data_IF_237075678770
#
_entry.id   IF_237075678770
#
_cell.length_a   1.000
_cell.length_b   1.000
_cell.length_c   1.000
_cell.angle_alpha   90.00
_cell.angle_beta   90.00
_cell.angle_gamma   90.00
#
_symmetry.space_group_name_H-M   'P 1'
#
loop_
_entity.id
_entity.type
_entity.pdbx_description
1 polymer ?
#
# COMPACT_ATOMS: atom_id res chain seq x y z
N UNK A 1 -10.33 -23.41 18.04
CA UNK A 1 -10.86 -22.40 17.58
C UNK A 1 -9.61 -22.05 18.08
N UNK A 2 -8.53 -21.58 16.83
CA UNK A 2 -7.25 -20.47 17.43
C UNK A 2 -8.03 -19.20 17.57
N UNK A 3 -7.97 -18.57 18.38
CA UNK A 3 -8.26 -17.07 18.85
C UNK A 3 -7.19 -15.90 18.14
N UNK A 4 -7.66 -15.73 16.96
CA UNK A 4 -6.83 -14.16 16.11
C UNK A 4 -6.27 -13.55 17.78
N UNK A 5 -4.87 -14.13 17.90
CA UNK A 5 -4.27 -13.15 19.20
C UNK A 5 -3.84 -11.81 18.34
N UNK A 6 -4.30 -11.34 19.64
CA UNK A 6 -3.58 -9.63 19.80
C UNK A 6 -1.74 -9.68 19.70
N UNK A 7 -2.00 -8.23 18.59
CA UNK A 7 -0.57 -7.91 18.36
C UNK A 7 0.30 -8.07 20.06
N UNK A 8 1.71 -8.04 19.68
CA UNK A 8 2.27 -8.27 20.99
C UNK A 8 4.19 -7.23 20.40
N UNK A 9 4.68 -6.88 21.32
CA UNK A 9 5.77 -5.82 20.97
C UNK A 9 6.42 -6.06 19.84
N UNK A 10 6.83 -7.32 20.23
CA UNK A 10 7.86 -7.93 18.38
C UNK A 10 6.86 -8.15 17.60
N UNK A 11 5.62 -7.85 16.68
CA UNK A 11 4.86 -7.91 16.15
C UNK A 11 5.35 -6.50 15.75
N UNK A 12 4.51 -5.34 16.66
CA UNK A 12 5.28 -4.28 16.30
C UNK A 12 6.11 -3.83 15.57
N UNK A 13 7.48 -4.33 15.91
CA UNK A 13 8.98 -4.26 15.69
C UNK A 13 8.89 -4.76 14.31
N UNK A 14 8.43 -6.13 14.16
CA UNK A 14 8.40 -6.59 13.06
C UNK A 14 8.14 -5.98 11.68
N UNK A 15 6.37 -5.35 11.55
CA UNK A 15 5.96 -4.73 11.28
C UNK A 15 6.55 -3.62 10.77
N UNK A 16 7.24 -2.50 12.07
CA UNK A 16 7.44 -1.68 11.35
C UNK A 16 8.64 -1.78 10.43
N UNK A 17 9.80 -2.78 10.94
CA UNK A 17 10.78 -3.08 10.11
C UNK A 17 10.40 -3.11 8.48
N UNK A 18 9.14 -4.25 8.40
CA UNK A 18 8.49 -4.45 7.20
C UNK A 18 8.34 -3.02 6.21
N UNK A 19 7.59 -2.32 7.10
CA UNK A 19 6.93 -0.94 6.85
C UNK A 19 8.04 -0.10 6.10
N UNK A 20 9.04 0.10 6.90
CA UNK A 20 10.25 0.36 6.03
C UNK A 20 11.03 0.06 4.96
N UNK A 21 10.79 -1.07 4.75
CA UNK A 21 11.23 -2.34 3.96
C UNK A 21 10.42 -1.56 2.17
N UNK A 22 9.23 -1.85 2.82
CA UNK A 22 7.89 -1.45 1.55
C UNK A 22 7.96 -0.03 0.85
N UNK A 23 8.78 0.77 2.13
CA UNK A 23 8.58 2.46 1.75
C UNK A 23 9.80 2.57 1.36
N UNK A 24 10.43 2.03 1.18
CA UNK A 24 12.02 1.92 0.50
C UNK A 24 11.97 1.25 -0.95
N UNK A 25 11.09 -0.09 -1.12
CA UNK A 25 10.91 -0.24 -2.62
C UNK A 25 10.08 0.24 -3.37
N UNK A 26 8.95 1.26 -2.69
CA UNK A 26 8.39 2.25 -3.33
C UNK A 26 8.46 3.67 -3.86
N UNK A 27 10.03 4.02 -2.93
CA UNK A 27 10.74 4.93 -3.01
C UNK A 27 11.49 4.91 -4.43
N UNK A 28 12.54 3.74 -4.25
CA UNK A 28 13.06 3.16 -5.48
C UNK A 28 12.13 2.78 -6.78
N UNK A 29 11.18 2.14 -7.10
CA UNK A 29 10.37 1.70 -7.92
C UNK A 29 10.04 3.06 -8.30
N UNK A 30 9.51 4.58 -7.76
CA UNK A 30 9.31 6.00 -8.03
C UNK A 30 9.84 6.51 -8.38
N UNK A 31 11.18 6.56 -8.21
CA UNK A 31 12.12 7.22 -8.24
C UNK A 31 12.98 6.74 -9.75
N UNK A 32 12.75 5.79 -10.21
CA UNK A 32 12.96 4.62 -11.50
C UNK A 32 11.80 5.45 -12.42
N UNK A 33 10.44 4.98 -12.15
CA UNK A 33 9.29 4.96 -13.26
C UNK A 33 9.45 6.53 -13.38
N UNK A 34 9.39 7.63 -12.63
CA UNK A 34 8.59 8.58 -12.69
C UNK A 34 9.05 9.22 -13.76
N UNK A 35 10.42 9.07 -14.22
CA UNK A 35 11.28 10.00 -14.95
C UNK A 35 10.70 8.91 -16.56
N UNK A 36 10.07 7.98 -16.15
CA UNK A 36 10.17 7.45 -17.88
C UNK A 36 8.66 7.65 -17.91
N UNK A 37 7.96 7.67 -17.41
CA UNK A 37 6.11 7.60 -17.72
C UNK A 37 6.04 8.71 -17.72
N UNK A 38 6.97 9.77 -16.96
CA UNK A 38 6.41 11.37 -16.67
C UNK A 38 4.99 11.84 -16.23
N UNK A 39 4.41 12.59 -17.26
CA UNK A 39 3.02 13.03 -16.57
C UNK A 39 1.94 11.34 -15.80
N UNK A 40 2.11 10.73 -16.66
CA UNK A 40 1.23 9.69 -16.37
C UNK A 40 1.93 9.14 -15.27
N UNK A 41 3.05 9.55 -14.61
CA UNK A 41 3.05 8.65 -13.37
C UNK A 41 2.05 8.83 -12.10
N UNK A 42 1.88 10.18 -11.60
CA UNK A 42 0.72 10.00 -10.86
C UNK A 42 -0.67 9.10 -10.91
N UNK A 43 -1.10 9.11 -12.21
CA UNK A 43 -2.30 7.84 -12.32
C UNK A 43 -1.66 6.27 -11.82
N UNK A 44 -0.72 6.43 -11.99
CA UNK A 44 -0.01 4.53 -12.73
C UNK A 44 0.94 4.17 -11.74
N UNK A 45 1.84 5.38 -11.26
CA UNK A 45 3.04 4.69 -10.14
C UNK A 45 2.51 3.81 -8.34
N UNK A 46 1.22 3.82 -8.57
CA UNK A 46 1.08 3.56 -7.18
C UNK A 46 0.58 2.39 -7.52
N UNK A 47 0.29 1.80 -8.70
CA UNK A 47 0.12 0.18 -8.98
C UNK A 47 1.62 -0.86 -9.54
N UNK A 48 2.64 -0.01 -9.72
CA UNK A 48 3.45 0.04 -9.68
C UNK A 48 4.38 -0.58 -8.54
N UNK A 49 4.45 0.72 -7.80
CA UNK A 49 4.89 0.26 -6.63
C UNK A 49 3.99 -0.86 -5.36
N UNK A 50 3.21 -0.71 -5.73
CA UNK A 50 2.68 -2.02 -4.96
C UNK A 50 2.27 -3.33 -6.13
N UNK A 51 3.22 -3.10 -6.76
CA UNK A 51 3.26 -4.43 -7.88
C UNK A 51 4.25 -5.21 -6.92
N UNK A 52 5.57 -4.71 -7.10
CA UNK A 52 6.90 -5.13 -6.05
C UNK A 52 6.79 -4.66 -4.45
N UNK A 53 5.97 -3.96 -3.78
CA UNK A 53 6.49 -4.09 -2.03
C UNK A 53 5.14 -5.45 -1.73
N UNK A 54 3.96 -5.80 -2.63
CA UNK A 54 3.36 -6.73 -2.78
C UNK A 54 4.45 -7.93 -1.97
N UNK A 55 5.31 -8.71 -2.40
CA UNK A 55 6.17 -9.64 -1.88
C UNK A 55 6.29 -9.02 -0.45
N UNK A 56 6.93 -8.09 -0.04
CA UNK A 56 7.76 -7.75 1.42
C UNK A 56 6.66 -7.61 1.99
N UNK A 57 5.00 -6.92 1.65
CA UNK A 57 4.04 -7.20 2.48
C UNK A 57 3.21 -8.56 2.76
N UNK A 58 3.13 -9.57 1.94
CA UNK A 58 2.94 -10.76 2.12
C UNK A 58 3.82 -11.81 2.88
N UNK A 59 5.27 -11.52 2.86
CA UNK A 59 6.55 -11.78 4.04
C UNK A 59 6.02 -11.31 5.44
N UNK A 60 5.79 -10.41 5.31
CA UNK A 60 5.53 -9.90 6.72
C UNK A 60 3.85 -10.29 7.19
N UNK A 61 2.74 -10.18 6.12
CA UNK A 61 1.60 -11.00 6.79
C UNK A 61 1.23 -11.85 7.32
N UNK A 62 2.37 -13.23 6.63
CA UNK A 62 2.39 -14.36 6.80
C UNK A 62 2.64 -14.57 8.01
N UNK A 63 4.29 -13.86 8.54
CA UNK A 63 4.95 -13.74 9.64
C UNK A 63 5.06 -13.15 10.98
N UNK A 64 3.69 -12.15 10.87
CA UNK A 64 2.98 -11.75 11.91
C UNK A 64 1.64 -12.73 12.21
N UNK A 65 0.97 -13.02 11.06
CA UNK A 65 -0.43 -13.66 11.10
C UNK A 65 -1.88 -13.57 12.08
N UNK A 66 -1.64 -12.24 12.40
CA UNK A 66 -2.88 -11.97 13.36
C UNK A 66 -3.37 -10.79 12.76
N UNK A 67 -5.02 -10.07 13.42
CA UNK A 67 -5.57 -9.18 13.29
C UNK A 67 -4.84 -7.96 13.31
N UNK A 68 -5.23 -6.74 12.73
CA UNK A 68 -4.25 -5.13 13.11
C UNK A 68 -3.52 -5.14 12.22
N UNK A 69 -2.61 -6.61 11.76
CA UNK A 69 -1.10 -6.17 10.66
C UNK A 69 -1.12 -5.15 9.68
N UNK A 70 -2.28 -5.19 8.94
CA UNK A 70 -2.38 -4.51 8.00
C UNK A 70 -2.50 -2.75 8.30
N UNK A 71 -3.49 -2.62 9.54
CA UNK A 71 -3.92 -1.03 9.60
C UNK A 71 -2.21 -0.44 10.57
N UNK A 72 -1.77 -1.67 11.03
CA UNK A 72 -0.79 -0.87 12.04
C UNK A 72 0.71 -0.17 10.65
N UNK A 73 0.98 -1.35 9.83
CA UNK A 73 1.28 -1.02 8.59
C UNK A 73 0.97 -0.03 7.56
N UNK A 74 -0.21 0.45 7.57
CA UNK A 74 -1.08 1.55 7.32
C UNK A 74 -0.49 3.04 8.11
N UNK A 75 -0.90 3.02 8.92
CA UNK A 75 -0.88 3.53 9.96
C UNK A 75 1.14 4.27 9.79
N UNK A 76 1.46 3.23 10.23
CA UNK A 76 3.37 3.30 9.96
C UNK A 76 3.45 4.02 8.80
N UNK A 77 2.71 3.83 7.34
CA UNK A 77 2.99 4.55 6.14
C UNK A 77 2.48 6.00 6.11
N UNK A 78 1.02 6.54 7.23
CA UNK A 78 0.84 7.42 7.16
C UNK A 78 1.42 8.07 7.87
N UNK A 79 2.42 8.01 8.95
CA UNK A 79 3.66 8.43 9.63
C UNK A 79 4.60 9.20 9.09
N UNK A 80 5.13 8.10 8.13
CA UNK A 80 6.15 8.77 7.08
C UNK A 80 6.18 9.60 5.95
N UNK A 81 4.84 9.83 5.61
CA UNK A 81 4.20 11.14 4.93
C UNK A 81 3.88 12.02 5.67
N UNK A 82 3.30 12.09 7.14
CA UNK A 82 3.32 13.01 8.10
C UNK A 82 4.70 13.49 8.21
N UNK A 83 5.63 12.98 8.34
CA UNK A 83 6.83 13.48 8.94
C UNK A 83 7.54 13.84 7.53
N UNK A 84 7.32 13.77 6.52
CA UNK A 84 6.93 14.82 4.60
C UNK A 84 6.41 15.88 4.42
N UNK A 85 5.72 16.44 5.65
CA UNK A 85 4.77 17.45 5.76
C UNK A 85 3.41 17.41 5.27
N UNK A 86 2.80 16.28 5.11
CA UNK A 86 1.51 15.68 4.67
C UNK A 86 0.85 15.37 5.72
N UNK A 87 0.04 15.29 6.97
CA UNK A 87 -0.23 15.05 8.15
C UNK A 87 -1.70 14.47 8.12
N UNK A 88 -2.42 14.78 7.00
CA UNK A 88 -3.88 14.26 6.68
C UNK A 88 -3.31 12.70 6.07
N UNK A 89 -2.29 12.65 5.52
CA UNK A 89 -1.94 11.12 5.21
C UNK A 89 -2.03 9.96 6.11
N UNK A 90 -1.91 10.39 7.15
CA UNK A 90 -1.63 9.45 8.45
C UNK A 90 -3.53 9.05 8.32
N UNK A 91 -4.12 9.97 8.84
CA UNK A 91 -5.55 10.01 8.71
C UNK A 91 -6.02 8.97 7.62
N UNK A 92 -5.64 9.41 6.76
CA UNK A 92 -6.20 8.88 5.54
C UNK A 92 -5.26 7.03 4.96
N UNK A 93 -3.99 6.79 5.43
CA UNK A 93 -3.58 5.90 5.32
C UNK A 93 -4.54 4.90 6.23
N UNK A 94 -4.78 5.03 7.60
CA UNK A 94 -5.31 4.62 8.51
C UNK A 94 -6.48 4.10 8.09
N UNK A 95 -7.44 5.00 7.36
CA UNK A 95 -8.50 4.35 6.98
C UNK A 95 -8.41 3.89 6.37
N UNK A 96 -7.22 3.76 5.17
CA UNK A 96 -7.53 2.70 3.86
C UNK A 96 -7.02 1.32 4.53
N UNK A 97 -6.00 1.57 5.72
CA UNK A 97 -5.84 0.26 6.57
C UNK A 97 -7.08 -0.28 7.17
N UNK A 98 -7.70 0.29 7.96
CA UNK A 98 -8.95 -0.21 7.99
C UNK A 98 -10.09 -0.97 7.26
N UNK A 99 -10.44 -0.34 6.08
CA UNK A 99 -10.75 -0.78 5.08
C UNK A 99 -9.78 -2.74 4.19
N UNK A 100 -8.83 -2.19 4.14
CA UNK A 100 -8.01 -3.63 4.32
C UNK A 100 -7.88 -4.71 5.18
N UNK A 101 -8.46 -4.71 6.27
CA UNK A 101 -8.85 -5.12 7.09
C UNK A 101 -9.75 -5.59 7.10
N UNK A 102 -11.05 -4.76 7.12
CA UNK A 102 -12.12 -5.24 6.85
C UNK A 102 -12.92 -6.73 5.77
N UNK A 103 -11.46 -6.28 5.07
CA UNK A 103 -11.32 -8.01 3.99
C UNK A 103 -10.99 -9.16 5.10
N UNK A 104 -10.08 -8.88 6.04
CA UNK A 104 -10.12 -9.96 6.93
C UNK A 104 -10.85 -10.31 8.12
N UNK A 105 -11.47 -9.34 8.64
CA UNK A 105 -12.56 -9.14 9.83
C UNK A 105 -13.28 -11.17 9.93
N UNK A 106 -13.87 -10.77 8.99
CA UNK A 106 -14.96 -12.31 8.49
C UNK A 106 -14.19 -13.60 8.51
N UNK A 107 -14.05 -14.59 9.49
CA UNK A 107 -13.75 -15.80 9.83
C UNK A 107 -13.07 -16.35 10.94
N UNK A 108 -12.56 -17.51 11.40
CA UNK A 108 -12.13 -18.01 12.21
C UNK A 108 -10.75 -17.92 13.06
N UNK A 109 -9.95 -16.95 12.48
CA UNK A 109 -8.60 -16.53 12.70
C UNK A 109 -7.72 -17.12 11.77
N UNK A 110 -8.38 -17.99 10.94
CA UNK A 110 -7.21 -18.57 9.76
C UNK A 110 -6.99 -17.83 8.48
N UNK A 111 -7.93 -16.77 8.10
CA UNK A 111 -7.59 -15.71 6.97
C UNK A 111 -6.96 -14.92 7.54
N UNK A 112 -6.42 -14.81 8.05
CA UNK A 112 -4.48 -14.07 8.27
C UNK A 112 -3.68 -14.87 8.47
N UNK A 113 -3.67 -16.07 7.89
CA UNK A 113 -2.59 -17.27 7.32
C UNK A 113 -2.89 -17.51 5.63
N UNK A 114 -3.80 -16.90 5.25
CA UNK A 114 -4.43 -16.88 3.75
C UNK A 114 -3.95 -15.91 3.41
N UNK A 115 -2.65 -16.70 2.00
CA UNK A 115 -2.18 -15.78 1.14
C UNK A 115 -3.04 -15.27 0.20
N UNK A 116 -4.61 -15.75 -0.06
CA UNK A 116 -5.50 -15.34 -1.06
C UNK A 116 -5.87 -14.41 -0.29
N UNK A 117 -6.25 -14.24 0.68
CA UNK A 117 -7.64 -13.19 1.70
C UNK A 117 -6.62 -12.04 2.09
N UNK A 118 -5.26 -12.29 2.41
CA UNK A 118 -3.75 -11.04 2.80
C UNK A 118 -3.84 -10.63 1.12
N UNK A 119 -3.55 -10.81 -0.16
CA UNK A 119 -3.56 -10.19 -1.06
C UNK A 119 -4.83 -9.40 -1.44
N UNK A 120 -6.05 -9.52 -1.51
CA UNK A 120 -7.29 -8.75 -1.35
C UNK A 120 -7.36 -8.15 -0.49
N UNK A 121 -6.94 -8.19 0.85
CA UNK A 121 -6.80 -6.97 1.72
C UNK A 121 -5.83 -6.08 1.39
N UNK A 122 -4.78 -5.94 0.64
CA UNK A 122 -3.73 -5.75 0.34
C UNK A 122 -4.07 -4.62 -1.05
N UNK A 123 -5.02 -5.59 -1.76
CA UNK A 123 -4.88 -4.43 -3.08
C UNK A 123 -6.34 -3.68 -2.88
N UNK A 124 -7.06 -4.07 -1.76
CA UNK A 124 -8.66 -3.44 -1.15
C UNK A 124 -7.59 -1.32 -0.60
N UNK A 125 -6.82 -2.12 -0.08
CA UNK A 125 -5.60 -1.18 0.78
C UNK A 125 -4.73 -0.35 -0.32
N UNK A 126 -4.34 -1.23 -1.62
CA UNK A 126 -3.73 -0.32 -2.92
C UNK A 126 -4.65 0.69 -3.61
N UNK A 127 -6.17 -0.05 -3.50
CA UNK A 127 -7.02 1.39 -4.32
C UNK A 127 -6.78 2.53 -3.39
N UNK A 128 -6.50 2.66 -1.88
CA UNK A 128 -6.33 3.93 -1.45
C UNK A 128 -5.00 4.88 -1.51
N UNK A 129 -3.96 3.60 -1.73
CA UNK A 129 -2.69 3.93 -1.75
C UNK A 129 -2.53 4.60 -3.31
N UNK A 130 -3.56 4.15 -4.02
CA UNK A 130 -3.57 4.63 -5.84
C UNK A 130 -3.91 6.35 -5.27
N UNK A 131 -4.99 7.08 -4.22
CA UNK A 131 -5.60 8.27 -4.60
C UNK A 131 -4.77 8.94 -3.62
N UNK A 132 -3.36 8.86 -3.06
CA UNK A 132 -2.76 9.38 -1.94
C UNK A 132 -2.65 11.22 -2.52
N UNK A 133 -2.37 11.11 -3.57
CA UNK A 133 -1.71 12.26 -4.38
C UNK A 133 -3.17 13.25 -4.91
N UNK A 134 -4.15 12.57 -5.05
CA UNK A 134 -5.96 13.13 -5.34
C UNK A 134 -6.24 13.91 -4.06
N UNK A 135 -6.40 13.09 -3.11
CA UNK A 135 -6.62 13.51 -1.87
C UNK A 135 -5.45 14.53 -1.14
N UNK A 136 -4.34 14.76 -1.82
CA UNK A 136 -3.90 15.45 -1.06
C UNK A 136 -4.22 17.27 -1.80
N UNK A 137 -4.40 16.97 -3.24
CA UNK A 137 -4.71 17.87 -3.83
C UNK A 137 -6.26 18.73 -3.45
N UNK A 138 -6.95 17.25 -3.61
CA UNK A 138 -8.74 18.04 -3.05
C UNK A 138 -8.16 18.63 -1.61
N UNK A 139 -7.49 18.57 -0.81
CA UNK A 139 -7.66 19.15 0.90
C UNK A 139 -6.64 20.48 0.80
N UNK A 140 -5.34 20.21 0.30
CA UNK A 140 -4.47 21.36 0.10
C UNK A 140 -5.04 22.35 -0.55
N UNK A 141 -5.37 22.12 -1.86
CA UNK A 141 -5.57 22.84 -3.06
C UNK A 141 -4.11 22.48 -4.11
N UNK A 142 -3.91 23.47 -5.10
CA UNK A 142 -3.03 23.65 -5.97
C UNK A 142 -1.89 24.21 -4.68
N UNK A 143 -1.57 25.21 -4.60
CA UNK A 143 -0.70 26.21 -3.69
C UNK A 143 0.03 25.52 -2.96
N UNK A 144 -0.40 24.50 -2.31
CA UNK A 144 0.66 23.42 -1.42
C UNK A 144 1.44 23.02 -2.79
N UNK A 145 0.99 22.63 -3.66
CA UNK A 145 1.84 21.68 -4.88
C UNK A 145 2.60 22.73 -5.52
N UNK A 146 2.30 23.93 -5.90
CA UNK A 146 2.82 24.80 -6.71
C UNK A 146 4.81 25.30 -6.32
N UNK A 147 5.11 25.15 -4.80
CA UNK A 147 6.00 24.90 -4.39
C UNK A 147 7.22 24.12 -4.24
N UNK A 148 6.56 23.11 -5.11
CA UNK A 148 7.22 21.42 -5.25
C UNK A 148 7.50 20.78 -6.65
N UNK A 149 6.65 21.22 -8.09
CA UNK A 149 6.47 21.09 -8.81
C UNK A 149 6.47 22.69 -9.90
N UNK A 150 6.59 22.20 -11.62
CA UNK A 150 6.87 23.38 -12.24
C UNK A 150 5.51 23.51 -12.40
N UNK A 151 5.15 24.36 -13.95
CA UNK A 151 3.66 25.03 -13.62
C UNK A 151 3.11 23.63 -14.81
N UNK A 152 3.86 23.17 -15.08
CA UNK A 152 3.28 22.11 -16.64
C UNK A 152 2.90 20.93 -16.07
N UNK A 153 3.66 20.62 -15.18
CA UNK A 153 3.41 19.47 -14.10
C UNK A 153 2.55 19.57 -13.14
N UNK A 154 1.70 20.64 -12.59
CA UNK A 154 1.13 20.75 -11.77
C UNK A 154 -0.42 20.72 -12.27
N UNK A 155 -0.24 21.22 -13.40
CA UNK A 155 -1.84 21.36 -14.91
C UNK A 155 -2.15 20.29 -14.73
N UNK A 156 -0.89 19.10 -15.37
CA UNK A 156 -1.07 17.55 -15.69
C UNK A 156 -1.85 16.95 -14.19
N UNK A 157 -1.44 17.37 -13.55
CA UNK A 157 -1.35 16.83 -12.05
C UNK A 157 -2.98 16.46 -11.33
N UNK A 158 -3.33 18.36 -11.44
CA UNK A 158 -4.69 18.66 -11.60
C UNK A 158 -5.70 18.11 -12.36
N UNK A 159 -5.05 18.13 -14.01
CA UNK A 159 -6.09 16.99 -14.88
C UNK A 159 -6.63 15.44 -14.37
N UNK A 160 -5.46 15.23 -13.82
CA UNK A 160 -5.53 13.38 -13.40
C UNK A 160 -6.43 13.51 -12.14
N UNK A 161 -6.51 14.42 -11.09
CA UNK A 161 -6.82 14.29 -10.39
C UNK A 161 -8.46 14.47 -10.04
N UNK A 162 -9.02 15.43 -11.03
CA UNK A 162 -10.52 16.01 -11.22
C UNK A 162 -10.90 15.32 -12.22
N UNK A 163 -10.42 14.54 -13.17
CA UNK A 163 -10.59 13.88 -14.09
C UNK A 163 -11.43 12.25 -13.71
N UNK A 164 -12.98 12.24 -13.79
CA UNK A 164 -13.28 11.07 -12.71
C UNK A 164 -12.74 9.39 -13.62
N UNK A 165 -12.65 9.99 -15.08
CA UNK A 165 -12.54 8.79 -15.75
C UNK A 165 -11.03 8.30 -14.91
N UNK A 166 -10.11 9.22 -14.72
CA UNK A 166 -8.61 9.32 -14.70
C UNK A 166 -8.62 8.61 -13.24
N UNK A 167 -9.37 9.33 -11.96
CA UNK A 167 -9.44 8.52 -10.82
C UNK A 167 -9.83 6.93 -10.85
N UNK A 168 -11.01 6.45 -11.86
CA UNK A 168 -11.33 5.02 -12.05
C UNK A 168 -10.28 4.10 -12.40
N UNK A 169 -9.49 4.77 -13.73
CA UNK A 169 -8.41 4.08 -13.73
C UNK A 169 -7.56 3.84 -13.06
N UNK A 170 -7.25 4.70 -12.28
CA UNK A 170 -5.98 4.63 -11.56
C UNK A 170 -6.49 3.41 -9.84
N UNK A 171 -7.57 3.78 -9.88
CA UNK A 171 -8.18 2.88 -8.40
C UNK A 171 -8.02 1.34 -9.23
N UNK A 172 -8.40 1.14 -10.51
CA UNK A 172 -8.25 -0.15 -11.19
C UNK A 172 -6.99 -0.52 -11.48
N UNK A 173 -5.95 -0.06 -11.89
CA UNK A 173 -4.70 0.05 -12.27
C UNK A 173 -4.41 -0.23 -11.01
N UNK A 174 -4.24 0.14 -9.83
CA UNK A 174 -3.80 0.01 -8.73
C UNK A 174 -4.12 -1.70 -8.12
N UNK A 175 -5.22 -1.90 -7.98
CA UNK A 175 -5.94 -2.93 -7.67
C UNK A 175 -5.69 -4.11 -8.27
N UNK A 176 -5.98 -3.97 -9.58
CA UNK A 176 -4.97 -4.82 -10.70
C UNK A 176 -3.38 -5.33 -10.35
N UNK A 177 -2.35 -4.43 -9.86
CA UNK A 177 -1.08 -4.84 -10.23
C UNK A 177 -0.84 -5.18 -8.74
N UNK A 178 -1.36 -4.77 -8.02
CA UNK A 178 -1.20 -5.44 -6.20
C UNK A 178 -1.88 -6.87 -6.22
N UNK A 179 -2.77 -7.56 -7.62
CA UNK A 179 -3.23 -8.71 -7.06
C UNK A 179 -2.32 -9.75 -7.69
N UNK A 180 -1.62 -8.77 -9.25
CA UNK A 180 -0.72 -9.37 -9.99
C UNK A 180 0.41 -9.77 -9.56
N UNK A 181 1.47 -8.99 -8.64
CA UNK A 181 2.22 -8.58 -7.58
C UNK A 181 1.82 -9.38 -6.60
N UNK A 182 0.94 -9.62 -5.74
CA UNK A 182 0.63 -10.30 -4.64
C UNK A 182 0.68 -11.83 -5.56
N UNK A 183 0.05 -12.47 -6.91
CA UNK A 183 -0.07 -14.19 -7.21
C UNK A 183 1.34 -14.16 -7.41
N UNK A 184 2.42 -13.14 -8.33
CA UNK A 184 3.53 -13.80 -8.31
C UNK A 184 4.52 -13.62 -6.40
N UNK A 185 4.31 -12.59 -5.78
CA UNK A 185 4.79 -13.17 -4.67
C UNK A 185 4.26 -14.22 -3.78
N UNK A 186 3.11 -14.33 -4.04
CA UNK A 186 2.35 -16.20 -3.52
C UNK A 186 3.08 -16.92 -4.04
N UNK A 187 3.36 -17.39 -5.34
CA UNK A 187 4.12 -18.89 -5.59
C UNK A 187 5.86 -18.42 -5.75
N UNK A 188 6.76 -17.16 -5.08
CA UNK A 188 7.54 -17.43 -4.26
C UNK A 188 7.43 -17.47 -3.16
N UNK A 189 6.73 -17.29 -2.59
CA UNK A 189 6.11 -17.72 -1.09
C UNK A 189 6.50 -19.10 -1.27
N UNK A 190 5.28 -19.56 -1.76
CA UNK A 190 5.23 -21.40 -1.54
C UNK A 190 6.40 -22.31 -1.95
N UNK A 191 6.90 -21.60 -3.20
CA UNK A 191 8.18 -22.29 -3.60
C UNK A 191 9.52 -22.45 -2.73
N UNK A 192 9.70 -21.21 -2.23
CA UNK A 192 10.96 -21.10 -1.37
C UNK A 192 10.72 -20.83 0.05
N UNK A 193 10.10 -20.08 0.38
CA UNK A 193 9.67 -19.58 1.97
C UNK A 193 9.02 -20.83 2.82
N UNK A 194 7.88 -21.47 2.58
CA UNK A 194 7.59 -22.76 2.93
C UNK A 194 8.17 -23.71 2.59
N UNK A 195 8.70 -23.72 1.83
CA UNK A 195 9.24 -25.38 2.10
C UNK A 195 11.08 -25.05 2.71
N UNK A 196 10.98 -23.87 2.73
CA UNK A 196 12.11 -23.71 3.46
C UNK A 196 11.62 -23.57 5.05
N UNK A 197 10.61 -23.70 5.65
CA UNK A 197 10.35 -23.74 7.35
C UNK A 197 10.30 -22.31 7.68
N UNK A 198 10.22 -21.40 6.59
CA UNK A 198 10.56 -19.88 7.16
C UNK A 198 9.92 -19.36 7.37
N UNK A 199 8.36 -19.54 6.53
CA UNK A 199 6.89 -19.69 7.50
C UNK A 199 6.16 -20.66 7.22
N UNK A 200 5.81 -20.81 8.31
CA UNK A 200 4.85 -21.92 9.10
C UNK A 200 2.64 -21.46 8.64
#
# INVERSE_FOLDING_TARGET
MTKATRLQTKDYILIGIFSILIYAVNAIVGSILTPVIGAAAMPLIAGFCLFFSAIVYLVMAMKVAKRGALLVQSIVNGLVYTLMGVPLMLVFFALAGLFGEAVLFRGDGTQYRRLTRQSLAYAVYGCFYGMGTSVTIYVYGSGYLSGMFDADTLDRMLYFAYSPAWIAASLLFAFGMTLLGSGFASRLLNKHFIKAGVIR
#
